data_IF_852041739514
#
_entry.id   IF_852041739514
#
_cell.length_a   1.000
_cell.length_b   1.000
_cell.length_c   1.000
_cell.angle_alpha   90.00
_cell.angle_beta   90.00
_cell.angle_gamma   90.00
#
_symmetry.space_group_name_H-M   'P 1'
#
loop_
_entity.id
_entity.type
_entity.pdbx_description
1 polymer ?
#
# COMPACT_ATOMS: atom_id res chain seq x y z
N UNK A 1 31.09 4.40 -6.28
CA UNK A 1 29.88 4.96 -7.18
C UNK A 1 28.79 4.00 -6.08
N UNK A 2 27.64 4.72 -6.44
CA UNK A 2 26.29 4.12 -5.13
C UNK A 2 24.97 4.37 -5.81
N UNK A 3 24.68 3.37 -6.40
CA UNK A 3 23.27 3.54 -7.15
C UNK A 3 22.23 2.88 -6.26
N UNK A 4 21.35 4.11 -6.18
CA UNK A 4 19.75 3.80 -5.44
C UNK A 4 18.87 3.43 -6.61
N UNK A 5 18.18 2.41 -5.86
CA UNK A 5 16.78 2.09 -6.24
C UNK A 5 15.60 2.62 -5.04
N UNK A 6 15.36 4.14 -5.52
CA UNK A 6 14.14 4.33 -4.87
C UNK A 6 12.48 4.01 -5.06
N UNK A 7 12.39 3.43 -6.34
CA UNK A 7 11.35 2.61 -6.34
C UNK A 7 11.10 1.49 -5.67
N UNK A 8 9.61 0.97 -5.75
CA UNK A 8 9.10 0.01 -5.22
C UNK A 8 9.30 -0.74 -6.26
N UNK A 9 9.81 -1.90 -6.59
CA UNK A 9 10.31 -3.00 -7.45
C UNK A 9 10.23 -4.56 -6.63
N UNK A 10 10.10 -5.31 -7.66
CA UNK A 10 10.08 -6.11 -7.22
C UNK A 10 11.24 -7.16 -6.11
N UNK A 11 11.14 -7.92 -5.10
CA UNK A 11 12.59 -8.52 -4.72
C UNK A 11 13.46 -9.56 -5.71
N UNK A 12 14.91 -8.76 -5.26
CA UNK A 12 16.19 -9.70 -6.09
C UNK A 12 16.20 -8.46 -7.43
N UNK A 13 15.60 -7.29 -6.97
CA UNK A 13 15.76 -6.11 -8.40
C UNK A 13 17.15 -5.41 -8.38
N UNK A 14 17.48 -5.67 -7.62
CA UNK A 14 19.36 -4.83 -7.01
C UNK A 14 19.72 -6.00 -7.22
N UNK A 15 20.17 -7.43 -6.96
CA UNK A 15 20.47 -7.85 -7.44
C UNK A 15 20.81 -8.41 -8.94
N UNK A 16 19.60 -8.30 -9.43
CA UNK A 16 19.72 -7.73 -10.94
C UNK A 16 20.46 -6.79 -11.23
N UNK A 17 20.28 -5.67 -10.96
CA UNK A 17 20.91 -4.35 -11.72
C UNK A 17 22.56 -4.53 -11.54
N UNK A 18 22.92 -5.06 -9.85
CA UNK A 18 24.10 -5.85 -9.57
C UNK A 18 24.97 -6.75 -10.44
N UNK A 19 24.22 -7.70 -11.26
CA UNK A 19 24.56 -8.59 -12.14
C UNK A 19 24.84 -7.50 -13.98
N UNK A 20 23.84 -6.64 -13.96
CA UNK A 20 23.41 -6.12 -15.19
C UNK A 20 25.06 -5.07 -15.48
N UNK A 21 24.98 -4.74 -14.50
CA UNK A 21 26.21 -3.07 -14.34
C UNK A 21 27.99 -4.18 -14.43
N UNK A 22 28.00 -5.26 -13.62
CA UNK A 22 29.15 -6.03 -13.82
C UNK A 22 29.54 -6.73 -15.02
N UNK A 23 28.17 -7.26 -15.22
CA UNK A 23 28.50 -7.94 -16.83
C UNK A 23 28.81 -6.63 -18.24
N UNK A 24 28.49 -5.32 -18.09
CA UNK A 24 29.07 -4.27 -18.51
C UNK A 24 29.89 -3.90 -18.38
N UNK A 25 30.74 -3.87 -17.06
CA UNK A 25 31.71 -2.72 -16.34
C UNK A 25 32.34 -3.56 -15.26
N UNK A 26 33.14 -4.34 -15.77
CA UNK A 26 34.23 -5.52 -15.08
C UNK A 26 35.34 -4.83 -13.90
N UNK A 27 35.53 -3.37 -14.26
CA UNK A 27 36.41 -2.64 -13.56
C UNK A 27 35.94 -1.87 -12.92
N UNK A 28 34.69 -1.50 -13.02
CA UNK A 28 34.32 -0.10 -11.70
C UNK A 28 33.61 -0.99 -10.60
N UNK A 29 34.37 -0.37 -8.97
CA UNK A 29 33.54 -0.67 -7.62
C UNK A 29 32.72 0.29 -7.99
N UNK A 30 31.04 -0.30 -7.55
CA UNK A 30 29.73 0.73 -7.52
C UNK A 30 29.67 0.14 -6.18
N UNK A 31 27.93 0.21 -5.44
CA UNK A 31 27.55 -0.46 -4.30
C UNK A 31 25.82 -0.31 -4.64
N UNK A 32 25.40 -1.37 -4.85
CA UNK A 32 24.14 -0.85 -5.21
C UNK A 32 23.21 -1.35 -3.20
N UNK A 33 22.15 -0.17 -3.30
CA UNK A 33 21.57 0.34 -2.76
C UNK A 33 20.12 0.18 -2.92
N UNK A 34 19.21 -0.68 -2.30
CA UNK A 34 17.40 -0.55 -2.22
C UNK A 34 16.96 0.14 -1.05
N UNK A 35 16.53 1.68 -1.37
CA UNK A 35 15.82 2.26 -0.92
C UNK A 35 14.49 2.94 -0.63
N UNK A 36 13.62 2.08 -0.84
CA UNK A 36 12.13 2.31 -1.00
C UNK A 36 11.65 3.65 -0.20
N UNK A 37 10.91 4.02 -0.48
CA UNK A 37 9.89 5.12 -0.20
C UNK A 37 8.73 4.27 0.15
N UNK A 38 8.00 5.74 1.63
CA UNK A 38 6.83 5.30 2.04
C UNK A 38 5.93 6.41 2.20
N UNK A 39 6.24 7.42 1.43
CA UNK A 39 5.22 8.60 0.98
C UNK A 39 3.99 8.02 0.89
N UNK A 40 3.22 9.06 1.58
CA UNK A 40 1.58 8.77 1.43
C UNK A 40 1.01 10.27 0.25
N UNK A 41 0.80 9.59 -0.51
CA UNK A 41 -0.14 10.40 -1.97
C UNK A 41 -0.50 11.44 -0.92
N UNK A 42 -0.85 12.64 -1.60
CA UNK A 42 -1.25 14.23 -0.90
C UNK A 42 -0.42 14.56 0.53
N UNK A 43 0.23 13.82 1.08
CA UNK A 43 1.15 13.89 2.21
C UNK A 43 2.69 13.93 1.81
N UNK A 44 3.30 14.17 0.64
CA UNK A 44 4.35 13.30 0.54
C UNK A 44 5.52 14.07 0.41
N UNK A 45 5.48 15.21 0.85
CA UNK A 45 6.47 16.54 1.21
C UNK A 45 6.58 16.24 2.67
N UNK A 46 5.62 16.19 3.85
CA UNK A 46 5.56 16.24 5.21
C UNK A 46 6.06 14.40 4.98
N UNK A 47 5.92 13.43 4.92
CA UNK A 47 6.65 12.29 5.12
C UNK A 47 7.92 11.93 4.49
N UNK A 48 8.32 13.08 3.18
CA UNK A 48 10.02 12.84 3.51
C UNK A 48 10.78 13.86 3.96
N UNK A 49 10.26 14.68 4.70
CA UNK A 49 10.87 15.76 5.38
C UNK A 49 10.78 15.06 7.54
N UNK A 50 9.73 14.64 7.84
CA UNK A 50 9.34 13.82 8.84
C UNK A 50 9.12 12.19 8.34
N UNK A 51 10.10 11.33 8.36
CA UNK A 51 9.89 10.14 7.68
C UNK A 51 9.58 9.24 9.03
N UNK A 52 8.25 8.38 8.75
CA UNK A 52 8.31 7.19 10.33
C UNK A 52 9.47 6.50 10.29
N UNK A 53 10.19 5.93 8.92
CA UNK A 53 11.39 5.76 9.15
C UNK A 53 11.90 5.33 7.73
N UNK A 54 13.23 4.85 7.60
CA UNK A 54 13.74 4.99 6.14
C UNK A 54 14.15 4.26 6.70
N UNK A 55 14.39 2.93 5.43
CA UNK A 55 14.64 1.47 5.42
C UNK A 55 15.73 1.51 4.25
N UNK A 56 17.13 0.86 4.77
CA UNK A 56 18.34 1.01 3.42
C UNK A 56 18.58 -0.12 3.18
N UNK A 57 18.67 -0.81 2.36
CA UNK A 57 18.93 -2.44 1.87
C UNK A 57 20.35 -2.05 0.99
N UNK A 58 21.20 -2.79 1.90
CA UNK A 58 22.78 -3.20 1.04
C UNK A 58 23.96 -3.77 1.59
N UNK A 59 24.21 -4.67 0.76
CA UNK A 59 25.05 -5.65 1.14
C UNK A 59 26.73 -4.84 2.02
N UNK A 60 27.24 -3.42 1.56
CA UNK A 60 28.37 -2.65 1.57
C UNK A 60 28.32 -1.84 3.06
N UNK A 61 28.79 -2.36 4.08
CA UNK A 61 29.20 -1.58 4.95
C UNK A 61 29.15 0.25 4.88
N UNK A 62 29.53 0.59 3.82
CA UNK A 62 30.55 1.68 3.05
C UNK A 62 29.43 2.54 2.88
N UNK A 63 28.27 1.65 1.78
CA UNK A 63 26.99 2.54 1.43
C UNK A 63 26.04 2.72 2.63
N UNK A 64 26.02 2.11 3.26
CA UNK A 64 24.98 1.99 4.47
C UNK A 64 25.22 3.18 5.17
N UNK A 65 27.11 2.98 5.75
CA UNK A 65 27.54 4.23 6.57
C UNK A 65 26.98 5.67 5.35
N UNK A 66 27.41 6.01 4.58
CA UNK A 66 27.26 7.21 3.54
C UNK A 66 25.21 7.38 3.54
N UNK A 67 24.48 6.35 2.79
CA UNK A 67 23.23 6.48 3.43
C UNK A 67 22.74 6.66 4.49
N UNK A 68 23.00 6.42 5.39
CA UNK A 68 22.65 6.84 7.16
C UNK A 68 22.99 8.03 7.17
N UNK A 69 24.33 8.73 6.55
CA UNK A 69 24.76 10.34 6.81
C UNK A 69 24.06 11.12 5.80
N UNK A 70 23.54 10.49 4.61
CA UNK A 70 22.94 11.29 3.97
C UNK A 70 21.23 11.33 4.41
N UNK A 71 20.83 10.74 5.29
CA UNK A 71 19.66 11.03 5.83
C UNK A 71 19.26 11.97 7.45
N UNK A 72 20.53 11.50 7.95
CA UNK A 72 20.43 12.13 9.33
C UNK A 72 20.15 13.32 9.56
N UNK A 73 20.25 13.99 8.43
CA UNK A 73 19.61 16.00 8.71
C UNK A 73 18.04 15.52 8.79
N UNK A 74 17.21 14.70 8.08
CA UNK A 74 15.98 14.59 8.20
C UNK A 74 15.15 14.38 9.09
N UNK A 75 16.02 12.32 9.49
CA UNK A 75 15.47 11.42 10.94
C UNK A 75 15.66 12.58 12.27
N UNK A 76 14.96 12.69 12.96
CA UNK A 76 15.02 13.17 14.07
C UNK A 76 15.42 12.20 15.29
N UNK A 77 15.67 10.99 14.70
CA UNK A 77 15.86 9.78 15.73
C UNK A 77 16.82 8.89 14.85
N UNK A 78 17.51 8.90 15.26
CA UNK A 78 18.62 7.62 14.62
C UNK A 78 17.49 6.38 14.56
N UNK A 79 17.34 5.58 15.59
CA UNK A 79 16.17 4.45 15.34
C UNK A 79 14.85 4.55 14.27
N UNK A 80 14.74 5.76 13.45
CA UNK A 80 14.10 5.63 12.70
C UNK A 80 14.75 5.36 11.44
N UNK A 81 16.48 4.81 11.66
CA UNK A 81 17.02 4.61 10.29
C UNK A 81 17.52 2.85 10.04
N UNK A 82 16.72 2.21 9.17
CA UNK A 82 16.93 0.57 9.36
C UNK A 82 17.34 0.01 8.54
N UNK A 83 18.85 -0.32 8.91
CA UNK A 83 19.65 -1.28 7.38
C UNK A 83 19.23 -2.69 7.31
N UNK A 84 19.17 -2.85 6.33
CA UNK A 84 18.31 -4.46 6.47
C UNK A 84 19.38 -4.82 4.53
N UNK A 85 19.39 -6.55 4.46
CA UNK A 85 19.85 -6.65 2.69
C UNK A 85 18.39 -5.77 1.84
N UNK A 86 19.49 -6.07 0.61
CA UNK A 86 18.98 -5.42 0.02
C UNK A 86 17.12 -5.88 -0.78
N UNK A 87 16.96 -7.35 -0.53
CA UNK A 87 16.28 -8.33 -0.87
C UNK A 87 14.87 -7.63 0.70
N UNK A 88 15.90 -7.51 1.53
CA UNK A 88 14.38 -7.06 2.96
C UNK A 88 13.95 -5.87 2.84
N UNK A 89 14.87 -4.98 2.16
CA UNK A 89 14.22 -3.23 2.43
C UNK A 89 13.47 -3.60 0.93
N UNK A 90 13.33 -4.32 -0.16
CA UNK A 90 12.81 -4.44 -1.06
C UNK A 90 11.12 -5.46 -0.49
N UNK A 91 11.49 -6.43 0.51
CA UNK A 91 10.24 -7.16 0.54
C UNK A 91 9.44 -6.47 1.72
N UNK A 92 10.23 -5.76 2.83
CA UNK A 92 9.65 -4.73 3.74
C UNK A 92 8.48 -3.81 3.46
N UNK A 93 8.72 -3.38 1.65
CA UNK A 93 8.07 -2.16 1.20
C UNK A 93 6.34 -2.59 0.89
N UNK A 94 6.18 -3.97 0.33
CA UNK A 94 5.18 -4.83 -0.06
C UNK A 94 4.65 -5.25 1.01
N UNK A 95 5.17 -5.65 2.36
CA UNK A 95 4.41 -6.76 3.33
C UNK A 95 3.96 -5.20 4.01
N UNK A 96 4.77 -4.22 4.07
CA UNK A 96 3.72 -2.89 4.85
C UNK A 96 2.70 -2.63 3.88
N UNK A 97 3.06 -2.08 2.93
CA UNK A 97 1.55 -1.93 2.02
C UNK A 97 0.73 -3.16 1.89
N UNK A 98 1.23 -4.45 1.98
CA UNK A 98 -0.09 -5.64 2.16
C UNK A 98 -0.81 -5.50 3.70
N UNK A 99 -0.44 -5.45 4.50
CA UNK A 99 -0.81 -5.68 5.54
C UNK A 99 -1.83 -4.08 6.07
N UNK A 100 -0.84 -2.88 5.66
CA UNK A 100 -2.34 -1.94 5.34
C UNK A 100 -3.37 -2.47 4.68
N UNK A 101 -3.32 -2.67 3.56
CA UNK A 101 -4.33 -2.98 2.96
C UNK A 101 -5.06 -4.31 3.32
N UNK A 102 -4.65 -4.76 4.51
CA UNK A 102 -5.36 -6.07 5.07
C UNK A 102 -6.09 -5.19 6.19
N UNK A 103 -5.65 -4.71 6.74
CA UNK A 103 -6.37 -3.50 7.79
C UNK A 103 -7.61 -2.83 7.21
N UNK A 104 -7.91 -2.45 5.83
CA UNK A 104 -8.69 -1.64 5.40
C UNK A 104 -9.81 -3.03 5.12
N UNK A 105 -9.26 -4.27 4.48
CA UNK A 105 -9.90 -4.79 3.96
C UNK A 105 -10.90 -5.61 5.24
N UNK A 106 -9.97 -5.64 6.58
CA UNK A 106 -10.72 -6.24 7.73
C UNK A 106 -11.75 -5.41 8.31
N UNK A 107 -11.48 -3.49 8.09
CA UNK A 107 -12.34 -3.33 8.66
C UNK A 107 -13.67 -3.11 8.31
N UNK A 108 -13.45 -3.02 6.47
CA UNK A 108 -14.45 -3.16 5.58
C UNK A 108 -15.23 -4.42 5.90
N UNK A 109 -15.21 -5.35 6.02
CA UNK A 109 -15.67 -6.71 6.67
C UNK A 109 -16.38 -6.04 7.59
N UNK A 110 -15.69 -5.55 8.98
CA UNK A 110 -16.65 -5.47 9.57
C UNK A 110 -18.09 -4.58 9.78
N UNK A 111 -17.74 -3.72 9.08
CA UNK A 111 -18.91 -3.06 8.74
C UNK A 111 -19.86 -3.38 8.12
N UNK A 112 -19.58 -4.50 7.25
CA UNK A 112 -20.91 -5.53 6.67
C UNK A 112 -21.69 -6.23 8.05
N UNK A 113 -21.04 -6.62 9.13
CA UNK A 113 -21.54 -7.10 9.99
C UNK A 113 -22.01 -6.23 10.86
N UNK A 114 -21.31 -5.06 11.36
CA UNK A 114 -21.98 -3.62 12.19
C UNK A 114 -23.12 -3.46 11.36
N UNK A 115 -23.46 -3.07 10.21
CA UNK A 115 -24.77 -3.29 9.56
C UNK A 115 -26.34 -3.77 9.91
N UNK A 116 -25.94 -5.10 9.92
CA UNK A 116 -26.28 -6.61 10.27
C UNK A 116 -26.72 -6.64 11.46
N UNK A 117 -25.50 -6.09 12.70
CA UNK A 117 -25.77 -6.29 13.96
C UNK A 117 -26.31 -4.41 14.87
N UNK A 118 -27.12 -4.11 13.70
CA UNK A 118 -27.04 -2.77 14.75
C UNK A 118 -25.91 -1.65 15.02
N UNK A 119 -24.76 -2.06 14.56
CA UNK A 119 -23.71 -1.21 15.93
C UNK A 119 -23.11 -0.08 14.79
N UNK A 120 -22.79 0.77 15.77
CA UNK A 120 -22.01 1.98 14.93
C UNK A 120 -20.59 1.04 14.65
N UNK A 121 -19.77 0.89 13.17
CA UNK A 121 -18.39 0.96 12.88
C UNK A 121 -17.35 1.77 13.61
N UNK A 122 -17.74 2.38 13.82
CA UNK A 122 -17.49 4.11 14.23
C UNK A 122 -16.64 3.63 15.78
N UNK A 123 -17.85 3.68 16.90
CA UNK A 123 -17.03 2.91 17.98
C UNK A 123 -16.25 1.60 17.98
N UNK A 124 -16.42 0.36 17.32
CA UNK A 124 -15.42 -0.94 16.55
C UNK A 124 -14.35 -0.15 16.34
N UNK A 125 -14.15 0.56 15.48
CA UNK A 125 -12.95 1.13 14.76
C UNK A 125 -12.19 2.08 15.95
N UNK A 126 -12.97 3.16 16.34
CA UNK A 126 -12.17 3.49 17.68
C UNK A 126 -11.73 2.66 19.07
N UNK A 127 -12.78 2.03 19.41
CA UNK A 127 -12.25 1.24 20.23
C UNK A 127 -11.26 -0.16 20.44
N UNK A 128 -11.40 -0.51 18.87
CA UNK A 128 -9.82 -1.49 18.58
C UNK A 128 -8.75 -1.28 18.15
N UNK A 129 -8.94 0.95 17.50
CA UNK A 129 -7.66 2.00 17.65
C UNK A 129 -7.09 2.21 19.07
N UNK A 130 -7.50 2.22 20.27
CA UNK A 130 -7.01 2.43 21.35
C UNK A 130 -6.15 1.56 21.96
N UNK A 131 -6.13 0.48 21.51
CA UNK A 131 -5.28 -0.77 21.93
C UNK A 131 -3.36 -0.25 21.01
N UNK A 132 -2.06 0.11 21.37
CA UNK A 132 -0.80 0.21 21.19
C UNK A 132 -0.80 -0.96 19.82
N UNK A 133 -1.21 -2.03 20.23
CA UNK A 133 -0.95 -2.98 19.02
C UNK A 133 -1.54 -3.05 17.90
N UNK A 134 -2.74 -2.48 17.68
CA UNK A 134 -4.23 -2.59 16.70
C UNK A 134 -3.36 -1.03 16.28
N UNK A 135 -3.67 0.30 16.69
CA UNK A 135 -3.46 1.51 16.42
C UNK A 135 -4.66 2.38 15.81
N UNK A 136 -4.97 2.94 15.08
CA UNK A 136 -6.51 4.13 14.56
C UNK A 136 -6.05 4.13 13.66
N UNK A 137 -4.84 3.80 12.81
CA UNK A 137 -4.42 3.86 11.28
C UNK A 137 -5.12 3.32 10.33
N UNK A 138 -6.15 3.48 9.46
CA UNK A 138 -6.52 2.49 8.47
C UNK A 138 -7.59 1.50 8.83
N UNK A 139 -7.86 2.05 9.79
CA UNK A 139 -8.96 1.45 10.24
C UNK A 139 -10.64 1.97 10.37
N UNK A 140 -10.75 2.90 9.21
CA UNK A 140 -11.68 3.51 8.48
C UNK A 140 -12.57 2.80 7.47
N UNK A 141 -13.49 2.43 7.55
CA UNK A 141 -14.30 1.59 6.68
C UNK A 141 -15.08 2.77 5.70
N UNK A 142 -14.53 2.36 4.21
CA UNK A 142 -14.91 2.77 3.04
C UNK A 142 -15.12 2.10 2.02
N UNK A 143 -15.38 2.64 0.44
CA UNK A 143 -15.90 1.93 -0.64
C UNK A 143 -14.58 0.53 -1.09
N UNK A 144 -13.48 0.78 -0.49
CA UNK A 144 -12.61 -0.34 -0.89
C UNK A 144 -11.43 0.66 -0.94
N UNK A 145 -10.03 -0.02 -1.00
CA UNK A 145 -8.31 0.23 -1.42
C UNK A 145 -8.72 0.66 -3.30
N UNK A 146 -7.95 1.50 -3.16
CA UNK A 146 -7.58 1.98 -4.72
C UNK A 146 -6.22 2.59 -4.40
N UNK A 147 -5.91 3.48 -5.77
CA UNK A 147 -4.71 4.48 -5.89
C UNK A 147 -3.60 3.33 -6.38
N UNK A 148 -2.78 4.24 -6.99
CA UNK A 148 -1.74 3.36 -7.36
C UNK A 148 -0.98 2.25 -6.68
N UNK A 149 -0.36 2.44 -5.66
CA UNK A 149 0.42 1.68 -4.26
C UNK A 149 -0.72 0.14 -4.00
N UNK A 150 -1.45 0.47 -3.14
CA UNK A 150 -2.17 -1.04 -2.45
C UNK A 150 -2.22 -1.99 -3.14
N UNK A 151 -2.95 -1.57 -4.48
CA UNK A 151 -3.87 -3.14 -5.41
C UNK A 151 -2.55 -3.46 -6.61
N UNK A 152 -1.56 -2.57 -6.73
CA UNK A 152 -0.45 -3.21 -7.43
C UNK A 152 0.14 -3.96 -6.24
N UNK A 153 1.12 -3.65 -5.41
CA UNK A 153 2.33 -3.94 -4.29
C UNK A 153 1.41 -5.06 -3.71
N UNK A 154 0.24 -5.52 -3.56
CA UNK A 154 -0.78 -6.95 -3.03
C UNK A 154 -0.54 -7.94 -3.84
N UNK A 155 -0.52 -7.15 -5.37
CA UNK A 155 -0.04 -8.62 -6.56
C UNK A 155 0.78 -8.78 -6.82
N UNK A 156 1.34 -7.69 -6.25
CA UNK A 156 2.77 -8.24 -6.25
C UNK A 156 3.61 -8.81 -5.95
N UNK A 157 3.13 -8.79 -4.52
CA UNK A 157 3.68 -9.46 -3.42
C UNK A 157 3.39 -10.86 -3.32
N UNK A 158 2.26 -11.07 -3.93
CA UNK A 158 1.15 -12.49 -3.86
C UNK A 158 2.01 -13.51 -5.17
N UNK A 159 2.57 -12.37 -6.48
CA UNK A 159 3.12 -13.01 -7.81
C UNK A 159 4.69 -13.21 -7.06
N UNK A 160 5.09 -12.43 -6.23
CA UNK A 160 6.43 -12.97 -5.50
C UNK A 160 6.48 -14.11 -4.28
N UNK A 161 5.49 -14.33 -4.01
CA UNK A 161 4.96 -15.61 -3.34
C UNK A 161 4.98 -16.95 -3.98
N UNK A 162 3.94 -16.81 -5.31
CA UNK A 162 4.21 -17.87 -6.32
C UNK A 162 5.77 -18.59 -7.24
N UNK A 163 6.10 -17.27 -6.63
CA UNK A 163 7.52 -17.65 -7.51
C UNK A 163 8.78 -17.92 -6.74
N UNK A 164 8.60 -18.27 -5.29
CA UNK A 164 8.72 -18.67 -4.94
C UNK A 164 8.20 -19.84 -4.10
N UNK A 165 7.08 -20.09 -4.57
CA UNK A 165 5.92 -21.47 -4.59
C UNK A 165 5.75 -21.83 -2.66
N UNK A 166 5.55 -20.30 -2.54
CA UNK A 166 4.44 -19.70 -1.23
C UNK A 166 3.30 -19.17 -1.56
N UNK A 167 2.51 -20.26 -0.86
CA UNK A 167 0.50 -19.78 -0.55
C UNK A 167 0.75 -18.52 -0.19
N UNK A 168 0.68 -17.21 -0.65
CA UNK A 168 0.44 -16.22 0.48
C UNK A 168 -1.35 -15.94 1.04
N UNK A 169 -1.75 -16.90 1.09
CA UNK A 169 -3.59 -17.18 1.19
C UNK A 169 -4.44 -15.83 1.93
N UNK A 170 -3.54 -14.97 3.03
CA UNK A 170 -4.27 -13.76 3.59
C UNK A 170 -4.17 -12.73 2.48
N UNK A 171 -2.82 -12.84 1.78
CA UNK A 171 -3.15 -11.42 1.07
C UNK A 171 -3.93 -11.69 -0.21
N UNK A 172 -3.93 -12.85 -0.76
CA UNK A 172 -5.04 -13.31 -2.02
C UNK A 172 -6.85 -13.07 -1.51
N UNK A 173 -6.59 -13.77 -0.28
CA UNK A 173 -8.06 -13.12 0.39
C UNK A 173 -8.30 -11.55 0.50
N UNK A 174 -7.42 -10.79 1.23
CA UNK A 174 -7.31 -9.41 1.13
C UNK A 174 -7.98 -8.76 -0.32
N UNK A 175 -7.10 -9.06 -1.28
CA UNK A 175 -7.41 -9.00 -2.91
C UNK A 175 -8.81 -9.03 -3.02
N UNK A 176 -9.19 -10.44 -2.87
CA UNK A 176 -10.40 -10.87 -3.20
C UNK A 176 -11.86 -9.82 -2.43
N UNK A 177 -11.07 -9.59 -1.00
CA UNK A 177 -12.22 -9.26 -0.22
C UNK A 177 -12.85 -7.42 -0.67
N UNK A 178 -11.23 -6.93 -0.82
CA UNK A 178 -11.30 -5.49 -2.10
C UNK A 178 -11.99 -5.38 -2.99
N UNK A 179 -11.94 -6.40 -3.74
CA UNK A 179 -12.68 -6.36 -5.25
C UNK A 179 -14.25 -7.01 -4.74
N UNK A 180 -14.54 -7.33 -3.82
CA UNK A 180 -16.04 -8.23 -3.79
C UNK A 180 -17.09 -6.67 -2.99
N UNK A 181 -16.12 -6.05 -2.16
CA UNK A 181 -16.76 -4.82 -1.61
C UNK A 181 -16.89 -3.82 -2.85
N UNK A 182 -16.42 -3.75 -3.85
CA UNK A 182 -17.17 -2.83 -4.90
C UNK A 182 -18.38 -3.50 -5.44
N UNK A 183 -18.50 -4.74 -5.56
CA UNK A 183 -19.75 -5.14 -6.11
C UNK A 183 -20.78 -5.45 -5.11
N UNK A 184 -20.74 -5.19 -3.68
CA UNK A 184 -21.37 -5.21 -2.35
C UNK A 184 -22.01 -3.73 -2.52
N UNK A 185 -21.17 -2.46 -2.38
CA UNK A 185 -21.76 -1.23 -3.00
C UNK A 185 -22.66 -1.22 -3.94
N UNK A 186 -22.15 -1.81 -5.29
CA UNK A 186 -23.58 -1.61 -6.43
C UNK A 186 -25.05 -2.39 -6.17
N UNK A 187 -24.64 -3.64 -5.12
CA UNK A 187 -26.13 -3.99 -4.92
C UNK A 187 -26.71 -3.39 -4.27
N UNK A 188 -26.28 -2.32 -3.54
CA UNK A 188 -26.46 -1.80 -1.94
C UNK A 188 -27.47 -0.63 -2.72
N UNK A 189 -26.68 -0.19 -3.48
CA UNK A 189 -27.31 1.38 -4.49
C UNK A 189 -28.84 0.51 -4.70
N UNK A 190 -28.97 -0.84 -5.51
CA UNK A 190 -29.68 -1.21 -6.07
C UNK A 190 -31.08 -1.53 -5.09
N UNK A 191 -30.83 -2.01 -3.79
CA UNK A 191 -31.37 -2.07 -3.00
C UNK A 191 -32.08 -1.11 -2.26
N UNK A 192 -31.97 0.14 -2.21
CA UNK A 192 -32.11 1.57 -1.99
C UNK A 192 -32.95 1.97 -3.02
N UNK A 193 -32.90 2.10 -4.02
CA UNK A 193 -33.39 2.59 -5.59
C UNK A 193 -33.83 1.91 -6.27
N UNK A 194 -33.89 0.50 -6.15
CA UNK A 194 -34.81 -0.40 -6.89
C UNK A 194 -33.77 -0.70 -8.29
N UNK A 195 -33.97 -1.90 -8.61
CA UNK A 195 -33.55 -2.79 -9.63
C UNK A 195 -33.50 -1.51 -10.73
N UNK A 196 -34.42 -1.02 -11.53
CA UNK A 196 -34.67 -0.10 -12.27
C UNK A 196 -34.54 1.19 -11.95
N UNK A 197 -33.27 1.70 -12.48
CA UNK A 197 -32.42 3.00 -12.13
C UNK A 197 -32.39 3.97 -13.37
N UNK A 198 -33.22 3.21 -14.38
CA UNK A 198 -33.89 4.16 -15.48
C UNK A 198 -34.72 6.07 -15.13
N UNK A 199 -33.84 6.84 -15.23
CA UNK A 199 -34.24 8.26 -14.89
C UNK A 199 -34.25 8.38 -13.47
N UNK A 200 -33.47 7.69 -12.78
CA UNK A 200 -32.86 8.35 -11.39
C UNK A 200 -31.41 9.17 -11.56
N UNK A 201 -31.41 10.45 -11.06
CA UNK A 201 -30.59 10.92 -10.97
C UNK A 201 -29.41 10.16 -9.94
N UNK A 202 -28.77 10.33 -10.07
CA UNK A 202 -27.81 9.12 -9.11
C UNK A 202 -25.95 10.19 -8.99
N UNK A 203 -25.92 11.12 -7.60
CA UNK A 203 -24.77 11.84 -7.62
C UNK A 203 -23.47 11.33 -7.13
N UNK A 204 -22.60 11.34 -7.42
CA UNK A 204 -21.27 10.82 -6.63
C UNK A 204 -20.55 12.03 -5.75
N UNK A 205 -20.32 12.00 -4.71
CA UNK A 205 -19.40 13.09 -3.85
C UNK A 205 -18.02 12.70 -3.81
N UNK A 206 -17.42 12.75 -4.86
CA UNK A 206 -15.95 12.69 -4.99
C UNK A 206 -15.67 11.48 -5.77
N UNK A 207 -14.79 11.31 -6.85
CA UNK A 207 -14.54 10.00 -7.77
C UNK A 207 -12.86 9.56 -7.36
N UNK A 208 -12.40 9.83 -6.72
CA UNK A 208 -11.51 9.33 -6.23
C UNK A 208 -10.45 8.72 -5.63
N UNK A 209 -9.90 7.70 -4.93
CA UNK A 209 -9.58 6.78 -4.79
C UNK A 209 -9.79 7.52 -3.26
N UNK A 210 -9.20 8.76 -2.50
CA UNK A 210 -9.47 8.76 -1.15
C UNK A 210 -9.25 10.24 -1.14
N UNK A 211 -9.83 10.74 -0.14
CA UNK A 211 -9.87 12.48 0.08
C UNK A 211 -7.83 12.82 -0.09
N UNK A 212 -8.00 14.61 -1.05
CA UNK A 212 -6.77 15.22 -1.32
C UNK A 212 -5.73 14.85 -2.06
N UNK A 213 -6.72 13.83 -3.05
CA UNK A 213 -5.68 13.74 -4.45
C UNK A 213 -6.48 13.72 -5.38
N UNK A 214 -6.02 14.27 -6.65
CA UNK A 214 -6.85 13.76 -8.12
C UNK A 214 -6.48 12.18 -8.38
N UNK A 215 -6.24 11.49 -7.84
CA UNK A 215 -5.79 10.19 -8.11
C UNK A 215 -6.82 9.39 -8.33
N UNK A 216 -7.34 9.06 -9.55
CA UNK A 216 -8.77 7.48 -9.55
C UNK A 216 -8.36 6.44 -10.65
N UNK A 217 -6.91 6.12 -10.15
CA UNK A 217 -6.43 4.84 -10.27
C UNK A 217 -7.09 3.80 -9.33
N UNK A 218 -7.63 2.75 -10.14
CA UNK A 218 -7.91 1.80 -9.22
C UNK A 218 -9.66 2.01 -7.72
N UNK A 219 -9.81 3.32 -8.26
CA UNK A 219 -10.81 4.17 -7.70
C UNK A 219 -12.21 3.61 -7.59
N UNK A 220 -12.89 3.03 -6.61
CA UNK A 220 -14.18 2.56 -6.43
C UNK A 220 -15.54 2.99 -7.79
N UNK A 221 -15.22 4.40 -7.51
CA UNK A 221 -15.84 5.43 -8.92
C UNK A 221 -15.72 4.64 -10.15
N UNK A 222 -14.77 4.31 -10.95
CA UNK A 222 -14.60 3.84 -12.28
C UNK A 222 -14.94 2.62 -11.96
N UNK A 223 -15.26 1.69 -11.15
CA UNK A 223 -16.18 0.19 -11.90
C UNK A 223 -17.82 0.76 -11.54
N UNK A 224 -18.22 1.96 -10.16
CA UNK A 224 -19.28 2.01 -10.10
C UNK A 224 -20.14 2.86 -11.03
N UNK A 225 -20.05 3.86 -11.39
CA UNK A 225 -20.12 4.93 -12.32
C UNK A 225 -20.33 4.38 -13.62
N UNK A 226 -19.62 3.73 -14.18
CA UNK A 226 -20.09 3.24 -15.42
C UNK A 226 -21.35 2.15 -15.50
N UNK A 227 -21.07 1.15 -14.27
CA UNK A 227 -22.54 -0.11 -13.86
C UNK A 227 -23.38 0.52 -13.85
N UNK A 228 -23.84 1.60 -12.97
CA UNK A 228 -24.87 2.48 -12.99
C UNK A 228 -25.20 3.92 -14.06
N UNK A 229 -24.67 3.78 -15.38
CA UNK A 229 -24.82 4.82 -16.08
C UNK A 229 -25.30 3.71 -17.29
N UNK A 230 -25.90 2.06 -17.46
CA UNK A 230 -26.17 1.54 -18.27
C UNK A 230 -27.79 1.18 -17.58
#
# INVERSE_FOLDING_TARGET
KIIVTKSTVPVTTGDIIEKIIKKKNKRKKFDVVSNPEFLREGEAIRDFISPDRVVVGTNSKKANRIMKSLYLPIIKKESRFFSSSRRGAELIKYASNAFLATKISFINELANLCEKAEVDIKDISSGMGLDQRIGERFLRAGPAYGGSCFPKDTRALVNTGDKYKVNLSIVKSVIKSNDNRKNLLLKRVHKIIGKNIRNKKITFLGVTFKPGTDDMREASSLKMIPYLSK
#
